data_IF_510484822710
#
_entry.id   IF_510484822710
#
_cell.length_a   1.000
_cell.length_b   1.000
_cell.length_c   1.000
_cell.angle_alpha   90.00
_cell.angle_beta   90.00
_cell.angle_gamma   90.00
#
_symmetry.space_group_name_H-M   'P 1'
#
loop_
_entity.id
_entity.type
_entity.pdbx_description
1 polymer ?
#
# COMPACT_ATOMS: atom_id res chain seq x y z
N UNK A 1 -17.35 -15.46 34.47
CA UNK A 1 -17.14 -14.51 33.35
C UNK A 1 -16.19 -15.63 32.32
N UNK A 2 -16.43 -15.93 31.67
CA UNK A 2 -15.37 -16.94 30.80
C UNK A 2 -15.00 -15.77 29.79
N UNK A 3 -13.70 -15.66 30.30
CA UNK A 3 -12.76 -14.91 28.99
C UNK A 3 -12.13 -15.10 28.21
N UNK A 4 -12.99 -15.01 26.86
CA UNK A 4 -12.92 -15.12 25.59
C UNK A 4 -11.26 -14.47 24.97
N UNK A 5 -10.75 -14.74 24.64
CA UNK A 5 -9.89 -14.07 23.74
C UNK A 5 -10.46 -14.18 22.34
N UNK A 6 -11.17 -13.45 21.39
CA UNK A 6 -11.44 -14.14 19.99
C UNK A 6 -9.68 -13.92 19.05
N UNK A 7 -9.51 -14.54 19.06
CA UNK A 7 -8.13 -14.38 17.89
C UNK A 7 -8.47 -15.16 16.41
N UNK A 8 -8.77 -14.77 15.41
CA UNK A 8 -9.26 -14.79 14.06
C UNK A 8 -8.64 -13.91 12.95
N UNK A 9 -6.91 -14.09 12.58
CA UNK A 9 -7.40 -14.57 10.75
C UNK A 9 -6.42 -15.52 10.54
N UNK A 10 -6.99 -16.54 10.15
CA UNK A 10 -6.77 -17.80 9.83
C UNK A 10 -5.38 -17.80 9.02
N UNK A 11 -4.50 -18.55 9.94
CA UNK A 11 -3.03 -19.11 9.01
C UNK A 11 -4.02 -20.00 7.57
N UNK A 12 -4.49 -20.42 8.04
CA UNK A 12 -5.34 -21.40 6.67
C UNK A 12 -6.67 -21.33 6.21
N UNK A 13 -7.10 -20.41 6.25
CA UNK A 13 -8.46 -20.08 6.04
C UNK A 13 -9.08 -19.10 4.56
N UNK A 14 -9.41 -19.35 3.67
CA UNK A 14 -9.54 -18.81 2.29
C UNK A 14 -10.66 -17.84 2.74
N UNK A 15 -10.50 -16.77 4.44
CA UNK A 15 -11.07 -15.79 4.50
C UNK A 15 -10.84 -14.51 4.90
N UNK A 16 -9.16 -14.49 4.59
CA UNK A 16 -8.20 -13.32 4.73
C UNK A 16 -8.06 -12.27 3.59
N UNK A 17 -9.74 -12.12 3.75
CA UNK A 17 -10.31 -10.87 3.36
C UNK A 17 -9.60 -9.46 4.02
N UNK A 18 -9.04 -9.41 4.56
CA UNK A 18 -9.18 -8.38 5.73
C UNK A 18 -7.60 -7.42 6.32
N UNK A 19 -6.82 -8.03 5.10
CA UNK A 19 -5.87 -7.34 4.94
C UNK A 19 -5.58 -6.35 3.32
N UNK A 20 -6.27 -4.91 3.57
CA UNK A 20 -5.96 -3.96 2.84
C UNK A 20 -4.73 -3.47 2.41
N UNK A 21 -4.67 -3.39 1.19
CA UNK A 21 -3.29 -2.89 0.72
C UNK A 21 -3.55 -1.66 0.08
N UNK A 22 -2.92 -0.53 0.87
CA UNK A 22 -3.31 0.76 0.34
C UNK A 22 -1.57 1.41 -0.32
N UNK A 23 -1.44 2.22 -1.40
CA UNK A 23 -0.30 2.40 -2.13
C UNK A 23 0.02 3.87 -2.02
N UNK A 24 0.97 4.14 -1.69
CA UNK A 24 1.05 5.89 -1.10
C UNK A 24 2.81 6.24 -1.73
N UNK A 25 2.91 7.31 -2.32
CA UNK A 25 3.69 8.31 -3.05
C UNK A 25 4.36 9.47 -2.27
N UNK A 26 5.51 9.39 -2.41
CA UNK A 26 5.79 10.86 -1.45
C UNK A 26 5.84 12.14 -2.61
N UNK A 27 5.26 12.71 -1.84
CA UNK A 27 4.81 14.66 -2.95
C UNK A 27 4.83 15.51 -1.67
N UNK A 28 5.36 16.77 -2.09
CA UNK A 28 5.56 17.63 -1.80
C UNK A 28 3.81 18.46 -1.12
N UNK A 29 3.13 18.15 -1.98
CA UNK A 29 1.66 18.76 -1.81
C UNK A 29 1.03 17.37 -1.03
N UNK A 30 1.40 16.37 -0.12
CA UNK A 30 1.06 15.19 0.27
C UNK A 30 0.81 15.80 1.94
N UNK A 31 -0.22 15.15 2.33
CA UNK A 31 -0.01 14.99 3.78
C UNK A 31 0.35 13.94 4.22
N UNK A 32 0.84 14.11 5.90
CA UNK A 32 0.89 13.14 6.77
C UNK A 32 -0.07 12.51 7.08
N UNK A 33 0.51 10.81 6.83
CA UNK A 33 -0.34 9.13 7.03
C UNK A 33 -0.08 9.14 7.99
N UNK A 34 -0.11 8.64 9.47
CA UNK A 34 -0.33 7.60 10.56
C UNK A 34 1.05 6.59 10.24
N UNK A 35 1.93 6.06 10.97
CA UNK A 35 3.33 4.73 10.77
C UNK A 35 3.71 4.99 9.04
N UNK A 36 3.29 5.89 8.17
CA UNK A 36 4.39 6.30 6.74
C UNK A 36 5.49 7.18 6.96
N UNK A 37 6.37 6.55 7.24
CA UNK A 37 7.73 7.63 6.91
C UNK A 37 7.87 8.47 8.18
N UNK A 38 8.77 9.44 8.01
CA UNK A 38 9.12 10.42 8.95
C UNK A 38 8.33 11.41 9.34
N UNK A 39 8.49 11.96 10.45
CA UNK A 39 7.83 13.15 10.95
C UNK A 39 7.04 14.03 9.77
N UNK A 40 8.46 14.40 8.66
CA UNK A 40 8.09 15.55 7.88
C UNK A 40 8.13 14.52 6.61
N UNK A 41 7.40 13.32 6.52
CA UNK A 41 7.03 12.33 4.89
C UNK A 41 5.16 12.90 5.10
N UNK A 42 5.27 13.25 3.71
CA UNK A 42 4.18 13.63 3.24
C UNK A 42 4.12 12.81 2.02
N UNK A 43 2.49 12.19 2.02
CA UNK A 43 2.24 11.36 0.80
C UNK A 43 0.94 11.38 0.09
N UNK A 44 1.10 11.32 -0.98
CA UNK A 44 -0.33 11.33 -1.38
C UNK A 44 -1.13 9.01 -1.90
N UNK A 45 -2.03 9.29 -1.84
CA UNK A 45 -2.89 7.74 -2.16
C UNK A 45 -2.44 7.65 -3.75
N UNK A 46 -2.29 6.47 -4.20
CA UNK A 46 -1.89 5.82 -5.43
C UNK A 46 -3.31 4.97 -5.63
N UNK A 47 -3.49 4.84 -6.41
CA UNK A 47 -4.11 3.01 -6.75
C UNK A 47 -3.74 2.60 -7.99
N UNK A 48 -2.58 1.40 -7.85
CA UNK A 48 -2.43 0.42 -8.84
C UNK A 48 -3.08 -0.26 -9.23
N UNK A 49 -3.43 -1.29 -10.02
CA UNK A 49 -3.32 -2.26 -10.74
C UNK A 49 -2.27 -3.33 -9.28
N UNK A 50 -2.81 -4.37 -8.69
CA UNK A 50 -1.72 -5.23 -8.25
C UNK A 50 -1.91 -7.22 -9.23
N UNK A 51 -0.90 -7.33 -8.84
CA UNK A 51 -0.79 -8.66 -9.38
C UNK A 51 -0.34 -9.70 -7.95
N UNK A 52 -0.50 -11.09 -8.62
CA UNK A 52 -0.12 -12.41 -8.28
C UNK A 52 0.12 -13.65 -8.72
N UNK A 53 1.30 -13.90 -9.05
CA UNK A 53 1.65 -14.82 -9.59
C UNK A 53 1.02 -14.46 -11.19
N UNK A 54 1.71 -13.10 -11.45
CA UNK A 54 0.69 -12.50 -13.03
C UNK A 54 -0.44 -12.43 -13.38
N UNK A 55 -1.30 -12.64 -11.92
CA UNK A 55 -2.95 -12.80 -12.04
C UNK A 55 -3.51 -11.03 -11.58
N UNK A 56 -4.32 -10.23 -12.07
CA UNK A 56 -4.58 -8.98 -11.91
C UNK A 56 -5.57 -9.26 -10.57
N UNK A 57 -5.34 -8.71 -9.57
CA UNK A 57 -6.02 -9.17 -8.53
C UNK A 57 -7.51 -8.14 -8.49
N UNK A 58 -8.25 -8.56 -7.88
CA UNK A 58 -9.58 -7.77 -8.30
C UNK A 58 -9.96 -6.54 -7.07
N UNK A 59 -10.30 -5.57 -7.33
CA UNK A 59 -10.73 -4.38 -6.58
C UNK A 59 -12.06 -4.27 -6.05
N UNK A 60 -12.09 -3.99 -4.79
CA UNK A 60 -13.21 -4.04 -4.22
C UNK A 60 -14.27 -2.62 -4.61
N UNK A 61 -15.53 -3.00 -4.23
CA UNK A 61 -16.13 -1.46 -4.12
C UNK A 61 -16.17 -0.28 -3.57
N UNK A 62 -15.31 -0.77 -2.66
CA UNK A 62 -14.08 0.44 -1.77
C UNK A 62 -12.64 0.95 -2.54
N UNK A 63 -12.22 0.73 -3.76
CA UNK A 63 -11.74 0.86 -4.88
C UNK A 63 -10.11 0.25 -4.16
N UNK A 64 -9.88 -0.66 -3.26
CA UNK A 64 -8.65 -1.09 -2.58
C UNK A 64 -8.98 -2.49 -3.14
N UNK A 65 -7.52 -2.97 -3.15
CA UNK A 65 -7.08 -4.64 -3.34
C UNK A 65 -6.89 -5.27 -2.01
N UNK A 66 -7.54 -6.65 -1.66
CA UNK A 66 -7.46 -6.94 -0.20
C UNK A 66 -6.42 -8.24 -0.55
N UNK A 67 -5.64 -8.55 0.21
CA UNK A 67 -4.42 -8.94 -0.25
C UNK A 67 -4.12 -10.17 1.15
N UNK A 68 -3.34 -11.90 1.09
CA UNK A 68 -3.34 -12.50 1.95
C UNK A 68 -2.29 -12.65 2.56
N UNK A 69 -1.96 -13.14 3.39
CA UNK A 69 -0.66 -13.77 3.88
C UNK A 69 -0.49 -14.51 3.22
N UNK A 70 1.50 -15.14 3.11
CA UNK A 70 2.07 -15.58 2.72
C UNK A 70 2.48 -15.40 1.35
N UNK A 71 1.58 -14.78 0.47
CA UNK A 71 1.72 -14.28 -1.17
C UNK A 71 2.52 -13.03 -1.45
N UNK A 72 3.08 -13.25 -2.17
CA UNK A 72 4.30 -12.27 -3.12
C UNK A 72 2.87 -11.41 -3.73
N UNK A 73 3.06 -9.88 -3.74
CA UNK A 73 2.19 -9.53 -4.88
C UNK A 73 2.89 -8.05 -5.46
N UNK A 74 2.98 -7.85 -6.85
CA UNK A 74 3.69 -6.94 -7.66
C UNK A 74 2.90 -5.88 -8.30
N UNK A 75 3.20 -4.77 -8.49
CA UNK A 75 2.97 -3.62 -9.42
C UNK A 75 3.52 -3.02 -10.14
N UNK A 76 3.06 -2.56 -11.55
CA UNK A 76 4.32 -1.86 -12.62
C UNK A 76 4.16 -1.14 -12.35
N UNK A 77 5.68 -0.61 -12.97
CA UNK A 77 6.31 0.94 -13.04
C UNK A 77 5.56 1.72 -14.25
N UNK A 78 5.62 0.75 -15.34
CA UNK A 78 4.58 1.54 -16.00
C UNK A 78 3.08 2.19 -15.79
N UNK A 79 2.35 1.52 -14.76
CA UNK A 79 1.34 1.74 -14.34
C UNK A 79 1.20 3.23 -13.73
N UNK A 80 2.87 4.03 -12.84
CA UNK A 80 2.67 4.70 -12.38
C UNK A 80 2.94 6.05 -13.38
N UNK A 81 2.67 6.07 -14.75
CA UNK A 81 2.71 7.12 -15.82
C UNK A 81 1.95 7.63 -15.43
N UNK A 82 0.58 7.53 -14.70
CA UNK A 82 -0.77 8.09 -14.73
C UNK A 82 -0.26 9.01 -13.27
N UNK A 83 0.64 9.10 -12.72
CA UNK A 83 0.94 9.73 -11.51
C UNK A 83 2.40 10.58 -11.71
N UNK A 84 2.84 11.06 -13.11
CA UNK A 84 3.60 12.03 -13.73
C UNK A 84 3.84 13.08 -12.81
N UNK A 85 2.93 13.29 -12.70
CA UNK A 85 2.89 14.99 -11.68
C UNK A 85 3.49 14.81 -10.17
N UNK A 86 3.56 13.63 -9.72
CA UNK A 86 4.35 13.42 -8.30
C UNK A 86 5.97 12.51 -8.54
N UNK A 87 6.03 12.41 -10.12
CA UNK A 87 7.30 11.65 -10.31
C UNK A 87 7.92 12.85 -11.23
N UNK A 88 8.01 13.55 -11.41
CA UNK A 88 8.20 15.03 -12.68
C UNK A 88 7.99 16.05 -11.80
N UNK A 89 9.50 17.09 -11.98
CA UNK A 89 9.31 18.11 -11.49
C UNK A 89 9.47 19.05 -12.96
N UNK A 90 9.62 20.41 -12.90
CA UNK A 90 9.90 21.40 -14.14
C UNK A 90 11.44 20.93 -14.77
N UNK A 91 12.49 20.24 -13.98
CA UNK A 91 13.36 20.05 -14.43
C UNK A 91 13.63 18.39 -14.98
N UNK A 92 12.70 17.72 -14.89
CA UNK A 92 12.41 16.14 -15.42
C UNK A 92 11.80 15.04 -14.41
N UNK A 93 12.59 13.78 -14.08
CA UNK A 93 12.19 12.92 -13.47
C UNK A 93 13.10 13.51 -11.90
N UNK A 94 12.30 13.30 -10.18
CA UNK A 94 12.63 13.02 -9.45
C UNK A 94 14.07 12.29 -8.84
N UNK A 95 15.20 12.75 -8.85
CA UNK A 95 16.28 11.82 -8.70
C UNK A 95 16.00 10.87 -7.86
N UNK A 96 15.21 10.79 -6.51
CA UNK A 96 14.15 9.55 -6.45
C UNK A 96 13.13 9.82 -5.59
N UNK A 97 12.42 8.84 -6.21
CA UNK A 97 10.76 8.28 -5.56
C UNK A 97 10.69 7.16 -4.44
N UNK A 98 10.15 7.65 -3.48
CA UNK A 98 9.63 6.83 -2.73
C UNK A 98 8.00 6.42 -2.70
N UNK A 99 7.59 5.10 -2.92
CA UNK A 99 6.68 4.55 -2.42
C UNK A 99 6.18 3.97 -1.28
N UNK A 100 5.42 3.98 -0.62
CA UNK A 100 4.79 3.15 0.48
C UNK A 100 3.54 2.09 0.38
N UNK A 101 3.73 0.30 0.28
CA UNK A 101 2.77 -0.01 0.55
C UNK A 101 2.31 -0.14 2.38
N UNK A 102 1.43 -0.54 2.50
CA UNK A 102 0.48 0.05 3.90
C UNK A 102 -0.21 -1.11 3.43
N UNK A 103 -0.02 -2.22 4.35
CA UNK A 103 -0.99 -2.84 4.62
C UNK A 103 -1.89 -3.37 6.25
N UNK A 104 -3.46 -2.74 6.41
CA UNK A 104 -3.66 -2.75 7.59
C UNK A 104 -4.76 -3.94 7.58
N UNK A 105 -5.15 -4.11 8.97
CA UNK A 105 -6.37 -5.13 9.24
C UNK A 105 -7.02 -4.68 10.29
N UNK A 106 -8.02 -4.19 10.52
CA UNK A 106 -9.15 -3.98 11.65
C UNK A 106 -9.71 -5.30 12.40
N UNK A 107 -9.88 -5.77 13.80
CA UNK A 107 -10.10 -6.69 14.27
C UNK A 107 -10.70 -5.84 15.52
N UNK A 108 -11.79 -6.86 16.50
CA UNK A 108 -12.23 -6.67 17.22
C UNK A 108 -11.46 -7.06 18.22
N UNK A 109 -11.37 -5.98 19.59
CA UNK A 109 -10.63 -6.52 20.60
C UNK A 109 -10.72 -6.24 22.11
N UNK A 110 -11.99 -6.91 23.01
CA UNK A 110 -12.25 -6.80 23.93
C UNK A 110 -13.71 -5.53 23.50
N UNK A 111 -14.55 -5.49 22.75
CA UNK A 111 -15.69 -4.76 22.30
C UNK A 111 -15.05 -3.74 21.39
N UNK A 112 -13.91 -3.37 21.25
CA UNK A 112 -13.19 -2.23 20.39
C UNK A 112 -12.62 -2.54 19.23
N UNK A 113 -13.23 -1.87 18.28
CA UNK A 113 -12.45 -1.93 17.28
C UNK A 113 -10.96 -1.35 17.10
N UNK A 114 -9.91 -2.17 16.61
CA UNK A 114 -8.50 -1.63 16.33
C UNK A 114 -8.22 -1.93 15.21
N UNK A 115 -6.94 -0.69 14.88
CA UNK A 115 -6.41 -1.44 13.63
C UNK A 115 -5.04 -2.00 13.92
N UNK A 116 -4.46 -2.74 13.57
CA UNK A 116 -2.81 -3.42 12.89
C UNK A 116 -2.64 -3.15 11.54
N UNK A 117 -1.46 -2.94 11.84
CA UNK A 117 -0.32 -2.19 10.12
C UNK A 117 0.58 -2.65 9.93
N UNK A 118 1.20 -2.88 8.75
CA UNK A 118 2.50 -3.12 8.75
C UNK A 118 2.73 -2.14 7.37
N UNK A 119 3.89 -1.07 7.14
CA UNK A 119 4.44 -0.31 6.20
C UNK A 119 5.38 -1.17 5.21
N UNK A 120 5.86 -1.03 3.89
CA UNK A 120 6.60 -1.19 3.63
C UNK A 120 7.27 -0.04 2.63
N UNK A 121 8.10 -0.34 3.03
CA UNK A 121 9.26 1.51 2.04
C UNK A 121 9.66 0.70 0.91
N UNK A 122 9.45 1.48 -0.63
CA UNK A 122 10.21 0.68 -2.11
C UNK A 122 10.78 2.49 -2.63
N UNK A 123 12.01 2.30 -2.60
CA UNK A 123 12.58 3.60 -3.51
C UNK A 123 13.02 3.19 -4.80
N UNK A 124 12.12 3.68 -5.42
CA UNK A 124 12.35 4.02 -7.31
C UNK A 124 13.80 4.84 -7.49
N UNK A 125 14.58 4.62 -7.72
CA UNK A 125 15.95 5.64 -8.32
C UNK A 125 14.98 5.93 -9.73
N UNK A 126 15.84 7.25 -10.32
CA UNK A 126 15.28 8.16 -11.82
C UNK A 126 15.86 7.21 -12.60
N UNK A 127 17.27 5.99 -12.81
CA UNK A 127 16.91 5.40 -13.83
C UNK A 127 15.77 4.90 -14.13
N UNK A 128 14.81 3.79 -13.38
CA UNK A 128 13.76 3.18 -13.26
C UNK A 128 12.89 3.92 -13.83
N UNK A 129 13.19 5.24 -13.94
CA UNK A 129 11.62 6.40 -14.55
C UNK A 129 12.02 6.46 -15.57
N UNK A 130 13.23 6.82 -16.33
CA UNK A 130 13.60 7.07 -17.53
C UNK A 130 13.30 6.15 -18.30
N UNK A 131 12.71 4.72 -18.15
CA UNK A 131 12.47 3.64 -18.93
C UNK A 131 10.33 3.57 -19.14
N UNK A 132 10.16 4.94 -18.31
CA UNK A 132 8.38 5.49 -18.49
C UNK A 132 8.46 6.67 -19.42
N UNK A 133 9.76 6.96 -20.21
CA UNK A 133 9.22 7.69 -21.52
C UNK A 133 9.10 7.27 -22.54
#
# INVERSE_FOLDING_TARGET
>A
MTDSNLVGTSFAGTNTKDLKLQLYIESDDGTKIEGIGGENTKVKEIHLPVYKASEKQAEYEDGYVYVNSENVYDFTLNELQNYESYLKTSAGYKGKVTLYAKISCKYIYYCTEKEAQSIAQINICQRQLFDLD
#
